data_IF_305727531724
#
_entry.id   IF_305727531724
#
_cell.length_a   1.000
_cell.length_b   1.000
_cell.length_c   1.000
_cell.angle_alpha   90.00
_cell.angle_beta   90.00
_cell.angle_gamma   90.00
#
_symmetry.space_group_name_H-M   'P 1'
#
loop_
_entity.id
_entity.type
_entity.pdbx_description
1 polymer ?
#
# COMPACT_ATOMS: atom_id res chain seq x y z
N UNK A 1 -12.48 -7.58 -21.48
CA UNK A 1 -11.97 -6.24 -20.48
C UNK A 1 -11.11 -6.53 -19.76
N UNK A 2 -9.77 -5.96 -19.85
CA UNK A 2 -8.80 -6.30 -19.43
C UNK A 2 -8.57 -5.21 -18.15
N UNK A 3 -8.11 -5.99 -16.53
CA UNK A 3 -7.58 -5.52 -15.58
C UNK A 3 -6.37 -5.12 -15.61
N UNK A 4 -5.69 -3.90 -15.29
CA UNK A 4 -3.97 -3.93 -14.84
C UNK A 4 -4.19 -3.32 -13.17
N UNK A 5 -3.29 -4.06 -12.42
CA UNK A 5 -2.98 -3.63 -11.33
C UNK A 5 -1.02 -3.22 -11.12
N UNK A 6 -0.72 -2.26 -10.83
CA UNK A 6 0.76 -2.04 -10.81
C UNK A 6 0.87 -1.44 -9.65
N UNK A 7 2.55 -1.18 -9.21
CA UNK A 7 3.24 -0.36 -8.38
C UNK A 7 3.89 0.49 -8.59
N UNK A 8 3.83 1.83 -8.14
CA UNK A 8 4.43 2.66 -9.08
C UNK A 8 5.32 3.79 -8.08
N UNK A 9 6.21 4.33 -8.40
CA UNK A 9 7.11 5.33 -7.42
C UNK A 9 6.53 6.50 -7.43
N UNK A 10 6.05 7.17 -6.31
CA UNK A 10 5.18 7.87 -6.58
C UNK A 10 5.99 9.65 -7.25
N UNK A 11 7.29 9.66 -6.66
CA UNK A 11 8.27 10.82 -7.57
C UNK A 11 8.44 10.85 -8.80
N UNK A 12 9.44 9.57 -9.12
CA UNK A 12 9.93 9.01 -10.57
C UNK A 12 8.77 8.62 -11.29
N UNK A 13 7.52 8.40 -10.99
CA UNK A 13 6.33 7.24 -11.93
C UNK A 13 7.01 6.27 -12.68
N UNK A 14 7.96 5.70 -12.02
CA UNK A 14 8.49 4.22 -12.25
C UNK A 14 7.82 3.33 -11.57
N UNK A 15 7.07 2.48 -12.87
CA UNK A 15 6.62 1.01 -12.81
C UNK A 15 7.84 0.60 -12.18
N UNK A 16 7.24 -0.31 -11.02
CA UNK A 16 8.01 -0.79 -10.60
C UNK A 16 7.86 -3.37 -10.45
N UNK A 17 6.86 -2.88 -10.43
CA UNK A 17 5.67 -4.02 -10.92
C UNK A 17 3.94 -4.06 -11.47
N UNK A 18 3.95 -5.57 -12.15
CA UNK A 18 2.35 -4.68 -12.92
C UNK A 18 1.89 -6.24 -12.99
N UNK A 19 0.38 -6.36 -13.24
CA UNK A 19 -0.31 -7.81 -13.28
C UNK A 19 -1.21 -7.96 -13.93
N UNK A 20 -1.74 -8.41 -14.78
CA UNK A 20 -2.87 -8.60 -15.63
C UNK A 20 -4.09 -9.35 -15.82
N UNK A 21 -4.94 -9.09 -15.84
CA UNK A 21 -5.85 -10.34 -15.45
C UNK A 21 -7.16 -9.72 -16.44
N UNK A 22 -8.36 -10.85 -15.94
CA UNK A 22 -9.67 -10.46 -16.55
C UNK A 22 -10.61 -9.78 -15.41
N UNK A 23 -11.14 -8.51 -16.11
CA UNK A 23 -11.76 -7.60 -15.36
C UNK A 23 -12.98 -8.38 -14.39
N UNK A 24 -13.24 -9.23 -14.56
CA UNK A 24 -14.47 -9.54 -13.44
C UNK A 24 -13.49 -10.13 -12.45
N UNK A 25 -12.60 -10.28 -12.48
CA UNK A 25 -11.91 -10.58 -10.87
C UNK A 25 -10.81 -9.12 -10.22
N UNK A 26 -11.73 -9.21 -8.71
CA UNK A 26 -11.51 -7.96 -8.44
C UNK A 26 -9.86 -7.49 -8.27
N UNK A 27 -9.22 -6.32 -7.96
CA UNK A 27 -8.17 -6.15 -8.01
C UNK A 27 -7.41 -6.53 -6.63
N UNK A 28 -8.01 -6.67 -5.41
CA UNK A 28 -7.31 -7.45 -4.25
C UNK A 28 -6.87 -8.80 -4.53
N UNK A 29 -7.49 -9.59 -5.23
CA UNK A 29 -7.34 -11.14 -5.95
C UNK A 29 -6.06 -10.90 -6.37
N UNK A 30 -5.58 -9.91 -7.05
CA UNK A 30 -4.11 -9.50 -7.84
C UNK A 30 -3.52 -9.38 -6.92
N UNK A 31 -3.80 -8.20 -5.98
CA UNK A 31 -2.70 -7.62 -4.95
C UNK A 31 -1.27 -8.68 -4.42
N UNK A 32 -1.43 -9.60 -4.38
CA UNK A 32 -0.28 -10.19 -3.20
C UNK A 32 0.88 -10.80 -4.48
N UNK A 33 0.10 -10.64 -5.28
CA UNK A 33 1.09 -11.16 -6.86
C UNK A 33 2.59 -9.60 -6.75
N UNK A 34 1.70 -8.43 -6.66
CA UNK A 34 2.80 -7.52 -6.64
C UNK A 34 3.35 -7.23 -5.60
N UNK A 35 3.32 -7.57 -4.10
CA UNK A 35 3.89 -7.47 -3.05
C UNK A 35 5.19 -8.10 -3.00
N UNK A 36 5.52 -9.10 -3.85
CA UNK A 36 6.65 -9.76 -4.13
C UNK A 36 7.76 -8.80 -4.44
N UNK A 37 7.26 -7.30 -5.21
CA UNK A 37 8.26 -6.25 -5.45
C UNK A 37 8.50 -5.30 -4.67
N UNK A 38 7.61 -5.10 -3.31
CA UNK A 38 8.14 -4.87 -2.11
C UNK A 38 9.90 -5.22 -1.52
N UNK A 39 10.17 -4.08 -0.83
CA UNK A 39 11.57 -4.52 -0.09
C UNK A 39 11.45 -3.74 1.31
N UNK A 40 12.22 -4.84 2.10
CA UNK A 40 12.49 -3.46 3.73
C UNK A 40 12.63 -2.08 3.26
N UNK A 41 12.23 -1.15 3.76
CA UNK A 41 12.15 0.36 4.16
C UNK A 41 11.22 0.75 2.77
N UNK A 42 10.46 0.04 2.20
CA UNK A 42 9.67 0.72 1.33
C UNK A 42 8.54 1.39 2.19
N UNK A 43 8.01 2.65 1.79
CA UNK A 43 6.46 3.33 2.19
C UNK A 43 5.54 2.98 0.86
N UNK A 44 4.94 1.96 1.22
CA UNK A 44 3.41 1.52 0.46
C UNK A 44 2.33 2.12 0.41
N UNK A 45 1.79 3.11 -0.38
CA UNK A 45 0.76 3.94 -0.35
C UNK A 45 -0.63 2.66 -1.35
N UNK A 46 -1.25 2.66 -0.48
CA UNK A 46 -2.80 1.96 -0.66
C UNK A 46 -3.89 2.37 -0.32
N UNK A 47 -4.88 2.00 -1.16
CA UNK A 47 -6.65 2.50 -1.07
C UNK A 47 -7.08 1.67 0.09
N UNK A 48 -8.25 2.27 0.29
CA UNK A 48 -9.15 1.22 1.15
C UNK A 48 -9.33 -0.07 1.10
N UNK A 49 -9.74 -0.31 0.21
CA UNK A 49 -10.33 -1.94 -0.89
C UNK A 49 -9.18 -3.18 0.24
N UNK A 50 -7.66 -2.70 0.30
CA UNK A 50 -6.35 -2.86 0.19
C UNK A 50 -6.05 -3.47 1.78
N UNK A 51 -6.31 -2.29 2.74
CA UNK A 51 -6.64 -2.28 3.32
C UNK A 51 -7.63 -3.49 4.29
N UNK A 52 -8.29 -4.38 3.98
CA UNK A 52 -8.98 -5.73 4.26
C UNK A 52 -8.55 -6.75 4.27
N UNK A 53 -7.83 -6.40 2.84
CA UNK A 53 -7.30 -8.28 2.53
C UNK A 53 -5.77 -8.29 2.37
N UNK A 54 -5.02 -7.07 2.21
CA UNK A 54 -3.70 -7.59 1.96
C UNK A 54 -2.70 -6.94 3.10
N UNK A 55 -3.36 -6.38 4.21
CA UNK A 55 -2.43 -5.66 5.12
C UNK A 55 -1.49 -6.78 5.64
N UNK A 56 -1.87 -8.05 6.32
CA UNK A 56 -0.95 -9.00 6.83
C UNK A 56 0.18 -9.37 6.10
N UNK A 57 0.18 -9.51 4.76
CA UNK A 57 1.01 -10.12 3.52
C UNK A 57 1.72 -8.46 2.79
N UNK A 58 1.45 -7.77 2.97
CA UNK A 58 2.23 -6.08 3.20
C UNK A 58 3.19 -6.28 4.54
N UNK A 59 2.64 -6.73 5.82
CA UNK A 59 3.32 -6.38 7.03
C UNK A 59 4.29 -7.30 6.92
N UNK A 60 4.19 -8.90 6.23
CA UNK A 60 5.04 -9.90 5.84
C UNK A 60 6.71 -9.41 5.44
N UNK A 61 6.56 -8.35 4.38
CA UNK A 61 7.81 -8.08 3.60
C UNK A 61 8.43 -7.15 3.97
N UNK A 62 8.21 -6.74 5.49
CA UNK A 62 8.61 -5.59 6.08
C UNK A 62 8.72 -4.21 5.44
N UNK A 63 7.46 -3.90 4.69
CA UNK A 63 7.64 -2.74 4.24
C UNK A 63 6.88 -1.97 5.03
N UNK A 64 7.14 -0.53 4.84
CA UNK A 64 5.70 -0.08 6.15
C UNK A 64 4.29 0.20 4.71
N UNK A 65 3.57 0.61 5.63
CA UNK A 65 2.03 0.42 4.70
C UNK A 65 1.70 1.72 5.52
N UNK A 66 1.24 3.19 4.51
CA UNK A 66 0.02 4.02 4.57
C UNK A 66 -1.04 3.84 3.62
N UNK A 67 -1.97 3.48 4.70
CA UNK A 67 -3.53 3.08 3.59
C UNK A 67 -4.74 4.10 4.11
N UNK A 68 -5.09 4.49 2.71
CA UNK A 68 -6.36 5.10 3.23
C UNK A 68 -7.34 4.60 3.83
N UNK A 69 -8.04 5.09 4.67
CA UNK A 69 -9.23 4.81 5.43
C UNK A 69 -10.29 5.04 4.99
N UNK A 70 -11.52 4.47 5.33
CA UNK A 70 -12.78 4.75 4.85
C UNK A 70 -13.48 5.61 5.90
N UNK A 71 -14.35 6.71 5.09
CA UNK A 71 -14.51 8.04 6.49
C UNK A 71 -15.36 7.47 7.36
N UNK A 72 -15.97 6.95 7.36
CA UNK A 72 -17.11 6.05 8.48
C UNK A 72 -16.16 4.96 9.46
N UNK A 73 -15.01 5.22 9.10
CA UNK A 73 -14.24 4.24 10.06
C UNK A 73 -13.35 4.64 11.28
N UNK A 74 -13.92 4.50 12.22
CA UNK A 74 -13.49 5.15 13.85
C UNK A 74 -12.40 4.20 13.97
N UNK A 75 -10.80 4.65 13.73
CA UNK A 75 -9.65 3.86 14.17
C UNK A 75 -9.68 4.47 15.75
N UNK A 76 -9.11 3.80 16.53
CA UNK A 76 -8.41 3.65 17.87
C UNK A 76 -7.14 4.75 17.45
N UNK A 77 -6.90 5.63 18.20
CA UNK A 77 -5.87 6.66 17.63
C UNK A 77 -4.95 5.76 18.78
N UNK A 78 -3.50 5.35 18.40
CA UNK A 78 -2.59 5.14 19.14
C UNK A 78 -1.79 6.05 19.26
N UNK A 79 -1.48 6.86 18.67
CA UNK A 79 -1.01 7.82 18.64
C UNK A 79 -0.67 9.18 17.56
N UNK A 80 -0.75 10.10 18.05
CA UNK A 80 -0.98 11.43 17.68
C UNK A 80 0.78 12.04 17.54
N UNK A 81 1.35 11.94 16.25
CA UNK A 81 2.77 12.94 15.58
C UNK A 81 2.25 14.03 15.40
N UNK A 82 3.46 14.74 16.11
CA UNK A 82 3.32 16.16 15.57
C UNK A 82 3.49 16.64 14.59
N UNK A 83 2.94 16.68 13.82
CA UNK A 83 3.16 17.27 12.42
C UNK A 83 4.03 18.54 12.21
N UNK A 84 5.30 18.25 12.51
CA UNK A 84 6.34 19.48 12.18
C UNK A 84 6.29 19.75 11.03
N UNK A 85 6.59 20.61 10.29
CA UNK A 85 7.08 21.51 9.02
C UNK A 85 8.23 20.95 8.74
N UNK A 86 8.34 19.50 7.99
CA UNK A 86 9.84 19.12 8.29
C UNK A 86 9.30 17.81 8.15
N UNK A 87 9.69 16.47 7.15
CA UNK A 87 10.15 15.41 7.56
C UNK A 87 11.39 15.25 7.84
N UNK A 88 11.65 14.50 9.14
CA UNK A 88 12.59 14.22 9.70
C UNK A 88 12.68 12.95 9.96
N UNK A 89 12.86 11.51 9.26
CA UNK A 89 13.96 10.16 9.52
C UNK A 89 12.97 9.40 10.81
N UNK A 90 12.34 7.96 9.95
CA UNK A 90 12.16 7.18 11.11
C UNK A 90 13.42 6.94 12.03
N UNK A 91 13.31 7.01 13.32
CA UNK A 91 13.96 6.38 14.29
C UNK A 91 13.79 4.75 14.66
N UNK A 92 13.93 3.78 14.32
CA UNK A 92 13.97 2.65 15.06
C UNK A 92 13.36 2.17 15.68
#
# INVERSE_FOLDING_TARGET
>A
MLRMLTVVACGTRTVVDAVFGAYGVGETTYAPTLLRCLKPDMLLLADRNFAVTARGKIASTHAELLIRCKDARVLPRSRRWRTGRGWHGWAR
#
